data_IF_739257186544
#
_entry.id   IF_739257186544
#
_cell.length_a   1.000
_cell.length_b   1.000
_cell.length_c   1.000
_cell.angle_alpha   90.00
_cell.angle_beta   90.00
_cell.angle_gamma   90.00
#
_symmetry.space_group_name_H-M   'P 1'
#
loop_
_entity.id
_entity.type
_entity.pdbx_description
1 polymer ?
#
# COMPACT_ATOMS: atom_id res chain seq x y z
N UNK A 1 9.20 -27.55 -21.99
CA UNK A 1 8.38 -26.26 -22.55
C UNK A 1 8.98 -24.60 -22.17
N UNK A 2 9.23 -24.06 -23.11
CA UNK A 2 9.67 -22.93 -23.28
C UNK A 2 8.55 -21.70 -22.98
N UNK A 3 9.00 -21.12 -21.90
CA UNK A 3 8.19 -19.73 -21.96
C UNK A 3 8.39 -18.67 -22.99
N UNK A 4 7.65 -18.14 -23.18
CA UNK A 4 8.58 -16.66 -23.98
C UNK A 4 8.17 -16.08 -23.10
N UNK A 5 8.67 -14.85 -23.59
CA UNK A 5 8.97 -13.86 -23.42
C UNK A 5 8.18 -12.90 -23.45
N UNK A 6 7.42 -12.11 -22.68
CA UNK A 6 6.47 -11.06 -22.44
C UNK A 6 6.58 -9.91 -23.08
N UNK A 7 7.70 -9.17 -22.89
CA UNK A 7 8.42 -7.95 -23.50
C UNK A 7 9.88 -7.67 -23.28
N UNK A 8 10.52 -7.00 -23.44
CA UNK A 8 11.27 -6.25 -22.60
C UNK A 8 11.75 -6.78 -21.00
N UNK A 9 13.06 -6.60 -20.43
CA UNK A 9 12.76 -6.58 -18.95
C UNK A 9 12.08 -4.93 -19.06
N UNK A 10 11.35 -5.00 -17.56
CA UNK A 10 11.18 -3.62 -17.37
C UNK A 10 9.45 -3.03 -17.97
N UNK A 11 9.22 -4.13 -19.02
CA UNK A 11 7.82 -3.58 -19.67
C UNK A 11 6.72 -3.74 -18.64
N UNK A 12 6.79 -4.70 -17.77
CA UNK A 12 5.54 -5.28 -16.56
C UNK A 12 5.87 -4.54 -15.31
N UNK A 13 6.99 -3.40 -15.00
CA UNK A 13 7.31 -3.39 -14.21
C UNK A 13 5.95 -1.70 -13.23
N UNK A 14 5.87 -2.24 -11.98
CA UNK A 14 4.55 -1.27 -11.99
C UNK A 14 5.28 -0.41 -10.12
N UNK A 15 5.52 0.40 -10.03
CA UNK A 15 6.02 0.91 -8.76
C UNK A 15 4.50 1.86 -8.21
N UNK A 16 4.82 1.29 -6.64
CA UNK A 16 3.91 1.65 -5.93
C UNK A 16 4.68 2.48 -5.20
N UNK A 17 3.96 3.59 -5.18
CA UNK A 17 4.60 5.07 -4.19
C UNK A 17 3.33 5.90 -3.58
N UNK A 18 3.86 6.52 -3.01
CA UNK A 18 2.75 7.57 -2.45
C UNK A 18 2.46 8.85 -3.28
N UNK A 19 1.78 9.21 -3.46
CA UNK A 19 1.09 10.74 -4.26
C UNK A 19 0.94 10.30 -5.86
N UNK A 20 1.34 8.63 -6.03
CA UNK A 20 1.00 8.31 -7.40
C UNK A 20 -0.60 8.12 -7.74
N UNK A 21 -0.71 8.62 -9.05
CA UNK A 21 -2.27 8.19 -9.16
C UNK A 21 -3.25 6.73 -9.13
N UNK A 22 -1.74 5.40 -9.18
CA UNK A 22 -2.23 4.54 -9.06
C UNK A 22 -1.97 3.91 -7.26
N UNK A 23 -1.01 4.60 -6.81
CA UNK A 23 -0.19 4.36 -5.47
C UNK A 23 -0.69 4.57 -4.08
N UNK A 24 -0.16 4.66 -3.31
CA UNK A 24 -0.41 5.21 -2.01
C UNK A 24 -1.08 6.38 -2.37
N UNK A 25 -2.30 7.10 -1.68
CA UNK A 25 -2.48 8.26 -1.20
C UNK A 25 -1.31 9.20 -0.18
N UNK A 26 -1.52 10.85 -0.60
CA UNK A 26 -0.56 11.62 0.11
C UNK A 26 0.92 11.79 -0.60
N UNK A 27 1.36 12.65 0.78
CA UNK A 27 2.59 12.84 0.00
C UNK A 27 3.68 11.85 0.63
N UNK A 28 4.99 11.09 0.16
CA UNK A 28 5.73 10.45 0.67
C UNK A 28 6.11 11.33 1.76
N UNK A 29 6.89 10.81 2.71
CA UNK A 29 7.64 11.05 4.02
C UNK A 29 8.52 10.48 4.78
N UNK A 30 9.24 11.04 4.67
CA UNK A 30 10.51 10.27 5.66
C UNK A 30 9.89 9.60 6.81
N UNK A 31 10.82 8.35 6.31
CA UNK A 31 10.77 7.35 7.62
C UNK A 31 9.10 6.25 7.52
N UNK A 32 8.52 6.54 6.95
CA UNK A 32 7.10 5.80 6.83
C UNK A 32 7.02 4.26 6.65
N UNK A 33 8.65 3.42 6.18
CA UNK A 33 8.68 2.27 6.45
C UNK A 33 7.58 2.01 5.22
N UNK A 34 7.48 1.93 4.30
CA UNK A 34 6.69 1.46 3.56
C UNK A 34 7.10 0.56 2.77
N UNK A 35 6.31 -0.69 2.60
CA UNK A 35 6.99 -1.72 2.00
C UNK A 35 7.68 -3.06 3.11
N UNK A 36 7.52 -2.50 4.52
CA UNK A 36 7.91 -3.46 5.28
C UNK A 36 6.86 -4.04 5.91
N UNK A 37 5.55 -3.77 5.59
CA UNK A 37 5.00 -4.24 6.79
C UNK A 37 3.73 -4.56 5.27
N UNK A 38 3.54 -6.46 4.79
CA UNK A 38 2.39 -6.33 4.29
C UNK A 38 1.65 -7.70 4.29
N UNK A 39 0.43 -7.16 3.98
CA UNK A 39 -0.03 -8.72 3.92
C UNK A 39 -1.31 -8.40 2.56
N UNK A 40 -1.21 -9.86 1.95
CA UNK A 40 -1.72 -10.32 0.66
C UNK A 40 -3.21 -10.70 0.55
N UNK A 41 -3.99 -10.28 0.35
CA UNK A 41 -5.29 -11.04 0.35
C UNK A 41 -5.94 -10.76 -0.85
N UNK A 42 -6.78 -11.60 -1.04
CA UNK A 42 -7.62 -12.27 -2.59
C UNK A 42 -7.65 -10.72 -3.78
N UNK A 43 -7.78 -9.58 -2.59
CA UNK A 43 -8.68 -8.75 -3.67
C UNK A 43 -7.96 -7.25 -3.29
N UNK A 44 -6.91 -7.50 -2.22
CA UNK A 44 -6.12 -6.40 -1.94
C UNK A 44 -4.43 -6.61 -1.16
N UNK A 45 -3.64 -6.38 -1.54
CA UNK A 45 -2.61 -5.94 -1.43
C UNK A 45 -2.64 -5.01 -0.33
N UNK A 46 -2.33 -5.10 1.02
CA UNK A 46 -2.11 -3.86 2.74
C UNK A 46 -1.00 -4.01 2.79
N UNK A 47 -0.78 -2.60 2.75
CA UNK A 47 0.28 -2.20 3.16
C UNK A 47 0.64 -1.06 4.57
N UNK A 48 1.27 -1.59 5.03
CA UNK A 48 1.00 -0.70 6.61
C UNK A 48 2.54 0.19 6.67
N UNK A 49 2.12 1.18 7.26
CA UNK A 49 2.84 2.46 7.36
C UNK A 49 3.36 3.07 8.87
N UNK A 50 3.67 2.40 10.08
CA UNK A 50 3.68 2.96 11.35
C UNK A 50 4.30 3.82 11.63
N UNK A 51 4.68 4.52 10.88
CA UNK A 51 5.39 5.66 11.25
C UNK A 51 4.84 7.38 10.57
N UNK A 52 3.82 7.36 9.39
CA UNK A 52 2.80 8.01 8.83
C UNK A 52 2.11 7.01 7.76
N UNK A 53 1.68 7.80 6.86
CA UNK A 53 1.25 9.41 7.28
C UNK A 53 0.39 10.02 8.64
N UNK A 54 -0.01 9.14 8.96
CA UNK A 54 -0.89 9.66 10.20
C UNK A 54 0.07 9.77 11.29
N UNK A 55 -0.44 10.67 12.65
CA UNK A 55 1.02 10.56 13.49
C UNK A 55 1.41 9.56 14.17
N UNK A 56 -0.08 8.22 14.26
CA UNK A 56 0.41 7.14 15.02
C UNK A 56 0.26 6.07 14.02
N UNK A 57 0.64 6.13 13.00
CA UNK A 57 0.57 5.11 11.49
C UNK A 57 -0.49 4.94 11.48
N UNK A 58 -0.59 4.46 9.91
CA UNK A 58 -1.77 3.95 8.77
C UNK A 58 -1.51 2.68 8.17
N UNK A 59 -2.40 2.15 7.87
CA UNK A 59 -2.40 0.76 6.72
C UNK A 59 -3.48 1.24 5.47
N UNK A 60 -3.03 1.18 4.09
CA UNK A 60 -3.50 1.38 3.25
C UNK A 60 -3.95 -0.11 2.39
N UNK A 61 -5.16 -0.27 2.17
CA UNK A 61 -5.74 -1.19 1.00
C UNK A 61 -5.47 -1.14 -0.84
N UNK A 62 -4.81 -1.28 -0.77
CA UNK A 62 -3.97 -1.36 -2.66
C UNK A 62 -5.21 -2.30 -3.22
N UNK A 63 -6.03 -2.01 -4.08
CA UNK A 63 -6.75 -3.10 -5.21
C UNK A 63 -5.42 -3.54 -5.93
N UNK A 64 -5.78 -4.98 -5.92
CA UNK A 64 -4.54 -6.19 -6.89
C UNK A 64 -4.33 -4.92 -8.21
N UNK A 65 -5.45 -4.48 -8.74
CA UNK A 65 -5.73 -3.52 -10.02
C UNK A 65 -4.50 -2.51 -10.07
N UNK A 66 -4.08 -1.86 -8.96
CA UNK A 66 -3.07 -1.06 -9.13
C UNK A 66 -1.09 -1.12 -9.24
N UNK A 67 -1.36 -2.69 -8.09
CA UNK A 67 -0.47 -3.58 -8.30
C UNK A 67 0.11 -3.99 -9.57
N UNK A 68 -0.77 -4.03 -10.72
CA UNK A 68 -0.36 -5.17 -11.86
C UNK A 68 -0.88 -4.30 -13.04
N UNK A 69 -0.62 -2.76 -12.47
CA UNK A 69 -0.62 -1.70 -14.22
C UNK A 69 -2.06 -1.97 -14.34
N UNK A 70 -3.34 -2.25 -14.18
CA UNK A 70 -4.36 -2.01 -14.42
C UNK A 70 -4.96 -0.80 -14.18
N UNK A 71 -6.44 -0.32 -14.33
CA UNK A 71 -7.08 1.09 -14.11
C UNK A 71 -6.51 0.90 -12.31
N UNK A 72 -6.51 1.94 -12.22
CA UNK A 72 -6.46 2.51 -10.65
C UNK A 72 -7.37 2.39 -9.73
N UNK A 73 -7.59 1.70 -9.01
CA UNK A 73 -9.17 1.47 -8.30
C UNK A 73 -8.64 2.65 -7.05
N UNK A 74 -9.76 2.58 -6.29
CA UNK A 74 -9.71 3.57 -4.87
C UNK A 74 -8.56 2.59 -3.90
N UNK A 75 -8.02 3.21 -3.39
CA UNK A 75 -7.09 2.54 -2.16
C UNK A 75 -8.03 2.84 -0.76
N UNK A 76 -8.43 2.30 -0.08
CA UNK A 76 -8.37 2.42 1.47
C UNK A 76 -7.52 2.56 2.62
N UNK A 77 -8.13 3.59 3.27
CA UNK A 77 -7.39 3.97 4.40
C UNK A 77 -7.49 4.10 6.13
N UNK A 78 -7.04 3.22 6.48
CA UNK A 78 -7.28 2.80 8.35
C UNK A 78 -6.10 3.76 8.76
N UNK A 79 -6.23 4.20 9.94
CA UNK A 79 -5.61 5.01 11.46
C UNK A 79 -6.00 4.85 12.05
N UNK A 80 -5.75 5.56 13.20
CA UNK A 80 -6.34 5.67 14.38
C UNK A 80 -6.98 6.93 14.60
N UNK A 81 -8.58 6.82 14.93
CA UNK A 81 -8.92 7.84 14.71
C UNK A 81 -9.90 8.23 13.97
N UNK A 82 -10.00 7.05 12.79
CA UNK A 82 -10.68 6.45 11.74
C UNK A 82 -11.75 5.99 11.89
N UNK A 83 -12.92 6.44 11.29
CA UNK A 83 -14.33 5.18 11.25
C UNK A 83 -14.54 3.98 12.51
N UNK A 84 -14.58 5.00 13.93
CA UNK A 84 -14.63 4.37 14.74
C UNK A 84 -13.24 3.74 15.75
N UNK A 85 -11.91 3.47 15.15
CA UNK A 85 -10.72 3.20 15.43
C UNK A 85 -10.20 3.56 16.59
N UNK A 86 -10.33 3.18 17.86
CA UNK A 86 -9.44 3.69 18.65
C UNK A 86 -8.26 4.85 18.55
N UNK A 87 -8.31 5.81 18.77
CA UNK A 87 -7.21 6.66 19.11
C UNK A 87 -5.86 6.45 19.93
N UNK A 88 -4.94 5.37 19.77
CA UNK A 88 -4.22 4.69 20.64
C UNK A 88 -3.18 4.09 19.82
N UNK A 89 -1.92 3.59 20.61
CA UNK A 89 -1.09 3.17 19.76
C UNK A 89 0.09 4.21 18.77
N UNK A 90 1.48 3.54 19.07
CA UNK A 90 2.23 4.77 18.41
C UNK A 90 3.03 4.10 17.04
N UNK A 91 2.71 2.99 16.35
CA UNK A 91 2.65 2.28 15.50
C UNK A 91 1.94 1.04 14.73
N UNK A 92 0.54 2.05 14.27
CA UNK A 92 -0.79 1.30 13.59
C UNK A 92 0.26 0.83 12.27
N UNK A 93 0.07 -0.41 11.86
CA UNK A 93 0.24 -0.74 10.54
C UNK A 93 1.31 -1.62 10.64
N UNK A 94 2.42 -1.96 11.60
CA UNK A 94 3.23 -2.76 12.41
C UNK A 94 2.94 -4.00 12.05
N UNK A 95 1.64 -4.61 12.12
CA UNK A 95 1.06 -6.24 11.80
C UNK A 95 -0.36 -5.83 11.03
N UNK A 96 -0.35 -6.34 9.96
CA UNK A 96 -1.49 -6.50 9.17
C UNK A 96 -1.92 -8.13 9.00
N UNK A 97 -2.98 -8.46 9.48
CA UNK A 97 -3.36 -10.13 9.24
C UNK A 97 -4.71 -10.43 8.69
#
# INVERSE_FOLDING_TARGET
MAFSLLGEPGDSEHWIEAGNARGLPGTPGASQRVGNYLNATGTHLWIGMPHGPAERGAVHGLPWSNAMGGTGGTVTTHQPGLNGLALTGKAFGMSIR
#
